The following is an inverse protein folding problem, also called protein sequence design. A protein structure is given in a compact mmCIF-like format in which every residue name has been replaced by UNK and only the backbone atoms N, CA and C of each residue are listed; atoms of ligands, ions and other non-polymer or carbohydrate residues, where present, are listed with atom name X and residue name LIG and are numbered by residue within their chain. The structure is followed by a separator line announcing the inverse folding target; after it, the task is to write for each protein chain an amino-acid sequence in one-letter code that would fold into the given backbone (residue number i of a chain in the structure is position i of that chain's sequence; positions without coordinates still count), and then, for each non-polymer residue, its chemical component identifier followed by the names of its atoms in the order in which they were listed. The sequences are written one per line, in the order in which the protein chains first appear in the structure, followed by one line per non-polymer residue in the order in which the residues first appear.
data_IF_977627314927
#
_entry.id   IF_977627314927
#
_cell.length_a   1.000
_cell.length_b   1.000
_cell.length_c   1.000
_cell.angle_alpha   90.00
_cell.angle_beta   90.00
_cell.angle_gamma   90.00
#
_symmetry.space_group_name_H-M   'P 1'
#
loop_
_entity.id
_entity.type
_entity.pdbx_description
1 polymer ?
#
# COMPACT_ATOMS: atom_id res chain seq x y z
N UNK A 1 -15.66 -1.87 -9.34
CA UNK A 1 -14.72 -2.29 -10.93
C UNK A 1 -15.63 -2.39 -11.98
N UNK A 2 -15.68 -2.12 -13.05
CA UNK A 2 -16.09 -1.96 -14.39
C UNK A 2 -15.37 -2.79 -15.12
N UNK A 3 -16.33 -4.05 -15.66
CA UNK A 3 -15.75 -5.10 -16.95
C UNK A 3 -16.74 -4.58 -17.83
N UNK A 4 -15.50 -4.85 -19.06
CA UNK A 4 -15.39 -4.74 -20.31
C UNK A 4 -15.31 -6.28 -21.10
N UNK A 5 -15.69 -6.42 -22.28
CA UNK A 5 -15.35 -7.16 -23.39
C UNK A 5 -14.20 -6.40 -24.07
N UNK A 6 -12.49 -7.43 -24.34
CA UNK A 6 -11.87 -6.70 -24.93
C UNK A 6 -12.22 -6.82 -26.68
N UNK A 7 -12.55 -5.70 -27.26
CA UNK A 7 -12.97 -5.22 -28.64
C UNK A 7 -11.81 -5.90 -29.70
N UNK A 8 -12.67 -6.52 -30.81
CA UNK A 8 -11.77 -6.50 -32.29
C UNK A 8 -11.42 -5.60 -32.75
N UNK A 9 -11.61 -4.36 -32.21
CA UNK A 9 -11.12 -2.63 -32.80
C UNK A 9 -9.95 -1.88 -32.39
N UNK A 10 -9.39 -1.30 -32.15
CA UNK A 10 -8.82 -0.56 -31.83
C UNK A 10 -10.09 0.60 -30.94
N UNK A 11 -11.22 0.41 -30.60
CA UNK A 11 -12.08 1.33 -29.78
C UNK A 11 -12.52 0.70 -28.43
N UNK A 12 -11.96 1.60 -27.55
CA UNK A 12 -12.70 0.92 -26.58
C UNK A 12 -13.91 1.24 -25.84
N UNK A 13 -14.59 -0.08 -25.92
CA UNK A 13 -15.72 -0.72 -25.52
C UNK A 13 -16.74 -0.95 -24.33
N UNK A 14 -16.34 0.81 -23.53
CA UNK A 14 -16.95 1.48 -22.64
C UNK A 14 -18.58 1.49 -22.16
N UNK A 15 -19.36 1.10 -23.41
CA UNK A 15 -20.86 1.18 -23.29
C UNK A 15 -21.48 -0.15 -22.68
N UNK A 16 -20.71 -1.22 -23.14
CA UNK A 16 -21.11 -2.55 -22.54
C UNK A 16 -20.31 -3.03 -21.20
N UNK A 17 -20.35 -1.90 -20.08
CA UNK A 17 -19.64 -2.23 -18.96
C UNK A 17 -20.66 -3.04 -17.81
N UNK A 18 -20.20 -4.04 -17.01
CA UNK A 18 -20.86 -4.80 -16.05
C UNK A 18 -20.06 -4.28 -14.48
N UNK A 19 -20.66 -4.33 -13.57
CA UNK A 19 -19.85 -3.60 -12.33
C UNK A 19 -19.90 -4.98 -11.57
N UNK A 20 -18.67 -5.66 -11.38
CA UNK A 20 -18.12 -6.37 -10.45
C UNK A 20 -17.60 -5.87 -8.87
N UNK A 21 -18.30 -6.21 -7.51
CA UNK A 21 -17.69 -5.62 -6.41
C UNK A 21 -16.95 -7.30 -5.90
N UNK A 22 -15.50 -6.62 -5.60
CA UNK A 22 -14.14 -7.08 -5.19
C UNK A 22 -14.56 -7.21 -3.29
N UNK A 23 -14.35 -8.28 -2.54
CA UNK A 23 -13.90 -9.41 -3.55
C UNK A 23 -14.74 -10.12 -3.61
N UNK A 24 -14.54 -11.43 -5.08
CA UNK A 24 -15.82 -11.85 -5.39
C UNK A 24 -15.72 -13.07 -5.79
N UNK A 25 -16.53 -13.60 -5.41
CA UNK A 25 -16.69 -15.51 -5.38
C UNK A 25 -16.58 -16.18 -6.62
N UNK A 26 -16.34 -16.98 -7.11
CA UNK A 26 -16.61 -17.68 -8.48
C UNK A 26 -17.51 -17.46 -8.89
N UNK A 27 -18.44 -17.82 -8.06
CA UNK A 27 -19.84 -17.72 -8.82
C UNK A 27 -20.69 -16.30 -9.29
N UNK A 28 -19.96 -15.41 -8.84
CA UNK A 28 -19.93 -14.09 -9.08
C UNK A 28 -19.08 -14.05 -10.12
N UNK A 29 -18.08 -14.23 -10.29
CA UNK A 29 -16.69 -13.86 -11.04
C UNK A 29 -17.38 -14.66 -12.34
N UNK A 30 -18.46 -15.92 -12.56
CA UNK A 30 -19.04 -16.87 -13.84
C UNK A 30 -20.23 -16.00 -14.40
N UNK A 31 -20.79 -15.28 -13.22
CA UNK A 31 -21.83 -14.96 -13.54
C UNK A 31 -21.82 -13.62 -14.35
N UNK A 32 -20.71 -12.79 -13.94
CA UNK A 32 -20.23 -11.52 -15.25
C UNK A 32 -19.22 -11.93 -16.26
N UNK A 33 -19.16 -12.83 -16.26
CA UNK A 33 -18.16 -13.71 -17.60
C UNK A 33 -19.50 -13.60 -18.41
N UNK A 34 -20.37 -14.84 -18.00
CA UNK A 34 -22.23 -15.08 -18.91
C UNK A 34 -22.69 -13.87 -19.24
N UNK A 35 -22.76 -12.71 -18.51
CA UNK A 35 -23.59 -11.31 -18.84
C UNK A 35 -22.66 -10.66 -19.62
N UNK A 36 -21.30 -11.11 -19.62
CA UNK A 36 -20.63 -9.85 -20.59
C UNK A 36 -20.13 -10.60 -22.14
N UNK A 37 -20.60 -12.23 -21.80
CA UNK A 37 -19.82 -12.96 -23.39
C UNK A 37 -18.91 -13.37 -23.32
N UNK A 38 -17.63 -13.20 -21.98
CA UNK A 38 -16.55 -13.49 -21.97
C UNK A 38 -16.04 -14.68 -21.48
N UNK A 39 -15.10 -15.90 -22.03
CA UNK A 39 -14.92 -16.95 -21.45
C UNK A 39 -14.13 -17.10 -20.00
N UNK A 40 -13.39 -16.39 -20.07
CA UNK A 40 -11.99 -15.72 -18.89
C UNK A 40 -12.42 -14.35 -19.07
N UNK A 41 -11.78 -14.01 -17.34
CA UNK A 41 -11.21 -12.77 -17.04
C UNK A 41 -10.11 -12.18 -18.05
N UNK A 42 -9.53 -12.66 -19.02
CA UNK A 42 -8.12 -12.66 -19.32
C UNK A 42 -8.90 -11.90 -20.89
N UNK A 43 -10.40 -12.42 -20.92
CA UNK A 43 -10.79 -11.97 -22.45
C UNK A 43 -11.49 -10.84 -21.96
N UNK A 44 -11.48 -10.27 -20.63
CA UNK A 44 -11.83 -8.68 -20.39
C UNK A 44 -10.98 -7.53 -19.52
N UNK A 45 -11.40 -6.53 -20.17
CA UNK A 45 -10.59 -5.47 -19.95
C UNK A 45 -11.54 -4.56 -18.34
N UNK A 46 -10.76 -4.26 -17.63
CA UNK A 46 -11.22 -3.77 -15.96
C UNK A 46 -11.03 -2.41 -16.54
N UNK A 47 -12.28 -1.31 -15.88
CA UNK A 47 -12.51 0.14 -16.12
C UNK A 47 -12.81 0.37 -15.08
N UNK A 48 -12.70 1.96 -14.42
CA UNK A 48 -13.23 2.27 -13.63
C UNK A 48 -13.37 1.93 -12.08
N UNK A 49 -12.46 1.75 -11.49
CA UNK A 49 -11.86 1.22 -10.05
C UNK A 49 -12.35 2.32 -9.27
N UNK A 50 -13.07 1.90 -8.30
CA UNK A 50 -14.02 2.53 -7.15
C UNK A 50 -13.92 1.93 -5.90
N UNK A 51 -12.88 2.82 -5.03
CA UNK A 51 -13.07 2.05 -3.30
C UNK A 51 -12.72 2.87 -2.84
N UNK A 52 -13.42 3.15 -1.92
CA UNK A 52 -13.89 4.19 -0.50
C UNK A 52 -12.78 3.46 0.40
N UNK A 53 -12.50 2.39 0.19
CA UNK A 53 -11.58 1.67 1.40
C UNK A 53 -10.14 1.82 0.94
N UNK A 54 -9.68 1.98 -0.35
CA UNK A 54 -8.02 1.65 -0.67
C UNK A 54 -8.12 2.86 -2.20
N UNK A 55 -8.63 4.07 -1.77
CA UNK A 55 -8.08 4.64 -2.80
C UNK A 55 -7.07 5.34 -3.63
N UNK A 56 -5.93 5.17 -3.31
CA UNK A 56 -4.79 5.32 -3.75
C UNK A 56 -4.05 4.15 -4.65
N UNK A 57 -5.12 2.84 -4.33
CA UNK A 57 -4.78 1.71 -5.69
C UNK A 57 -5.74 2.36 -6.75
N UNK A 58 -6.40 3.31 -6.73
CA UNK A 58 -6.84 3.43 -8.04
C UNK A 58 -5.91 3.62 -9.45
N UNK A 59 -5.15 4.53 -8.82
CA UNK A 59 -3.67 4.60 -9.84
C UNK A 59 -3.28 3.48 -10.27
N UNK A 60 -3.20 2.56 -9.33
CA UNK A 60 -2.80 0.74 -9.96
C UNK A 60 -4.02 0.24 -11.23
N UNK A 61 -5.24 0.99 -11.62
CA UNK A 61 -5.65 0.50 -12.49
C UNK A 61 -5.04 1.11 -13.88
N UNK A 62 -5.35 -0.39 -15.30
CA UNK A 62 -5.09 0.41 -16.50
C UNK A 62 -5.10 -1.18 -16.80
N UNK A 63 -4.19 -1.42 -18.08
CA UNK A 63 -4.47 -1.84 -19.11
C UNK A 63 -4.38 -3.18 -18.65
N UNK A 64 -4.51 -4.25 -18.77
CA UNK A 64 -4.05 -6.10 -17.96
C UNK A 64 -3.55 -6.61 -16.75
N UNK A 65 -4.61 -5.79 -15.45
CA UNK A 65 -4.23 -6.40 -14.76
C UNK A 65 -5.10 -7.84 -14.00
N UNK A 66 -3.91 -8.55 -13.48
CA UNK A 66 -4.34 -9.58 -12.53
C UNK A 66 -5.47 -9.58 -12.12
N UNK A 67 -6.20 -10.31 -12.44
CA UNK A 67 -7.18 -9.86 -12.00
C UNK A 67 -7.11 -11.04 -10.38
N UNK A 68 -6.94 -12.33 -10.75
CA UNK A 68 -6.96 -12.85 -9.52
C UNK A 68 -5.87 -12.42 -8.26
N UNK A 69 -4.84 -11.46 -8.64
CA UNK A 69 -4.20 -11.01 -7.47
C UNK A 69 -4.83 -9.54 -7.18
N UNK A 70 -5.50 -9.21 -7.67
CA UNK A 70 -6.55 -8.12 -7.63
C UNK A 70 -7.58 -8.59 -6.70
N UNK A 71 -8.09 -9.49 -6.76
CA UNK A 71 -9.35 -10.48 -5.82
C UNK A 71 -8.53 -11.02 -4.78
N UNK A 72 -7.66 -11.01 -4.45
CA UNK A 72 -6.60 -11.84 -3.63
C UNK A 72 -6.53 -10.64 -2.68
N UNK A 73 -5.91 -9.94 -3.42
CA UNK A 73 -5.38 -8.46 -2.06
C UNK A 73 -7.08 -7.98 -1.71
N UNK A 74 -8.08 -7.59 -2.88
CA UNK A 74 -9.24 -7.22 -1.71
C UNK A 74 -9.46 -8.32 -0.71
N UNK A 75 -9.51 -9.52 -0.78
CA UNK A 75 -9.71 -10.19 0.09
C UNK A 75 -9.11 -10.44 1.42
N UNK A 76 -7.90 -9.72 1.26
CA UNK A 76 -7.11 -9.13 2.45
C UNK A 76 -7.53 -8.48 2.94
N UNK A 77 -7.68 -7.04 2.12
CA UNK A 77 -7.66 -6.17 2.73
C UNK A 77 -9.27 -5.74 3.45
N UNK A 78 -10.65 -6.79 2.93
CA UNK A 78 -11.60 -6.74 3.54
C UNK A 78 -11.73 -7.59 4.86
N UNK A 79 -10.29 -8.25 5.46
CA UNK A 79 -10.39 -9.04 6.96
C UNK A 79 -9.79 -7.68 7.89
N UNK A 80 -9.06 -6.57 7.04
CA UNK A 80 -8.90 -6.09 7.82
C UNK A 80 -9.48 -4.88 8.88
N UNK A 81 -9.23 -4.40 10.63
CA UNK A 81 -9.33 -4.07 10.92
C UNK A 81 -9.40 -2.59 10.85
N UNK A 82 -9.92 -1.26 11.63
CA UNK A 82 -9.88 -0.11 11.56
C UNK A 82 -8.16 -0.04 11.73
N UNK A 83 -7.15 -0.51 12.65
CA UNK A 83 -6.51 0.10 12.46
C UNK A 83 -4.81 -0.81 11.61
N UNK A 84 -5.15 -1.78 11.18
CA UNK A 84 -4.90 -2.98 9.91
C UNK A 84 -4.53 -1.86 8.60
N UNK A 85 -6.02 -1.18 7.99
CA UNK A 85 -6.58 -0.63 6.86
C UNK A 85 -5.86 0.71 6.98
N UNK A 86 -5.71 1.79 7.88
CA UNK A 86 -5.34 2.55 8.45
C UNK A 86 -3.60 2.21 7.89
N UNK A 87 -3.45 1.67 8.60
CA UNK A 87 -1.65 1.30 8.58
C UNK A 87 -1.06 1.10 7.22
N UNK A 88 -2.25 -0.02 6.09
CA UNK A 88 -1.62 -0.17 5.03
C UNK A 88 -1.81 0.74 4.00
N UNK A 89 -2.96 1.82 4.28
CA UNK A 89 -2.82 3.34 3.82
C UNK A 89 -1.47 4.12 4.04
N UNK A 90 -1.31 4.04 4.94
CA UNK A 90 0.45 4.74 5.35
C UNK A 90 1.42 4.40 4.62
N UNK A 91 1.38 2.89 4.69
CA UNK A 91 2.38 2.03 4.06
C UNK A 91 2.24 2.03 1.98
N UNK A 92 0.98 2.32 1.30
CA UNK A 92 0.48 2.90 0.35
C UNK A 92 1.14 3.68 -0.09
N UNK A 93 1.41 5.19 1.06
CA UNK A 93 1.15 6.55 0.77
C UNK A 93 2.86 6.54 0.52
N UNK A 94 3.33 5.90 1.94
CA UNK A 94 5.24 5.94 1.55
C UNK A 94 5.92 5.43 0.48
N UNK A 95 4.95 4.83 0.10
CA UNK A 95 5.97 3.65 -1.83
C UNK A 95 5.54 4.52 -2.84
N UNK A 96 4.61 5.51 -2.40
CA UNK A 96 3.55 6.10 -3.72
C UNK A 96 3.16 4.77 -4.59
N UNK A 97 2.25 3.68 -3.96
CA UNK A 97 2.37 2.96 -4.80
C UNK A 97 1.30 3.04 -6.10
N UNK A 98 1.84 2.63 -7.04
CA UNK A 98 1.30 2.91 -8.90
C UNK A 98 0.68 1.19 -9.60
N UNK A 99 0.76 0.05 -8.47
CA UNK A 99 0.62 -0.76 -9.21
C UNK A 99 -0.12 -2.15 -7.98
N UNK A 100 -0.45 -3.29 -8.58
CA UNK A 100 -1.26 -4.34 -7.62
C UNK A 100 -0.18 -5.08 -7.08
N UNK A 101 1.09 -5.54 -7.98
CA UNK A 101 2.09 -6.02 -7.38
C UNK A 101 2.58 -5.43 -6.56
N UNK A 102 3.12 -4.00 -6.26
CA UNK A 102 3.92 -3.35 -5.38
C UNK A 102 2.75 -3.11 -3.83
N UNK A 103 1.38 -3.05 -4.28
CA UNK A 103 0.35 -3.00 -3.34
C UNK A 103 0.37 -4.28 -2.48
N UNK A 104 0.58 -5.81 -3.11
CA UNK A 104 0.94 -7.26 -2.51
C UNK A 104 1.69 -7.31 -1.52
N UNK A 105 2.92 -6.92 -2.31
CA UNK A 105 4.73 -6.77 -1.26
C UNK A 105 4.46 -6.39 -0.25
N UNK A 106 3.48 -4.54 -0.35
CA UNK A 106 3.67 -3.98 1.20
C UNK A 106 2.72 -4.28 2.03
N UNK A 107 1.78 -5.08 1.60
CA UNK A 107 0.75 -5.93 2.11
C UNK A 107 1.67 -7.34 2.97
N UNK A 108 2.15 -7.93 2.05
CA UNK A 108 3.42 -8.83 2.95
C UNK A 108 4.43 -8.54 4.24
N UNK A 109 4.92 -7.50 4.27
CA UNK A 109 5.56 -6.53 4.52
C UNK A 109 5.18 -5.84 6.02
N UNK A 110 3.95 -5.79 5.72
CA UNK A 110 2.72 -5.57 6.98
C UNK A 110 3.21 -5.14 8.37
N UNK A 111 3.98 -6.38 9.02
CA UNK A 111 4.21 -6.97 10.09
C UNK A 111 5.58 -6.31 10.85
N UNK A 112 6.05 -6.26 9.78
CA UNK A 112 7.51 -5.40 9.56
C UNK A 112 7.89 -3.93 10.42
N UNK A 113 6.40 -3.25 10.09
CA UNK A 113 6.71 -1.90 10.48
C UNK A 113 5.02 -1.50 11.76
N UNK A 114 5.71 -0.22 12.21
CA UNK A 114 4.45 -0.34 13.34
C UNK A 114 3.73 1.84 12.78
N UNK A 115 2.40 1.65 12.68
CA UNK A 115 2.22 3.14 12.07
C UNK A 115 1.91 3.86 13.84
N UNK A 116 2.94 4.74 14.48
CA UNK A 116 2.32 5.73 15.50
C UNK A 116 1.79 7.07 14.38
N UNK A 117 -0.16 7.07 15.03
CA UNK A 117 -1.00 7.67 14.98
C UNK A 117 -0.44 9.18 15.77
N UNK A 118 -0.10 8.99 17.05
CA UNK A 118 0.42 10.21 17.89
C UNK A 118 1.51 11.26 17.25
N UNK A 119 2.59 10.59 16.87
CA UNK A 119 3.22 11.59 16.62
C UNK A 119 3.08 12.15 15.09
N UNK A 120 3.07 13.24 14.62
CA UNK A 120 2.81 13.87 13.62
C UNK A 120 4.67 15.09 12.96
N UNK A 121 5.39 15.27 13.85
CA UNK A 121 6.56 15.86 13.74
C UNK A 121 7.68 14.98 14.19
N UNK A 122 8.77 15.45 13.38
CA UNK A 122 9.99 15.29 13.53
C UNK A 122 10.16 15.61 15.60
N UNK A 123 9.90 17.14 16.02
CA UNK A 123 9.67 17.24 17.56
C UNK A 123 9.20 15.92 18.23
N UNK A 124 7.88 15.53 18.18
CA UNK A 124 7.20 14.85 18.66
C UNK A 124 8.03 13.31 18.99
N UNK A 125 8.38 13.00 17.69
CA UNK A 125 9.15 11.51 17.94
C UNK A 125 10.12 11.70 18.46
N UNK A 126 11.19 13.04 18.67
CA UNK A 126 11.99 12.97 19.41
C UNK A 126 11.91 12.93 20.90
N UNK A 127 10.82 14.11 21.23
CA UNK A 127 10.15 14.17 22.44
C UNK A 127 10.11 12.33 23.25
N UNK A 128 9.13 11.93 22.22
CA UNK A 128 8.68 10.56 22.96
C UNK A 128 10.31 9.61 22.90
N UNK A 129 10.71 9.54 22.00
CA UNK A 129 12.18 8.85 22.06
C UNK A 129 13.18 9.15 23.33
N UNK A 130 13.04 10.81 23.80
CA UNK A 130 13.88 11.27 25.10
C UNK A 130 12.91 10.89 25.99
N UNK A 131 11.62 10.97 25.95
CA UNK A 131 10.92 10.29 27.02
C UNK A 131 11.09 9.29 27.63
N UNK A 132 11.71 8.32 26.75
CA UNK A 132 12.08 6.85 27.09
C UNK A 132 13.22 6.27 27.43
N UNK A 133 13.96 7.11 27.13
CA UNK A 133 15.31 7.14 27.65
C UNK A 133 15.59 7.67 28.97
N UNK A 134 16.68 6.69 29.72
CA UNK A 134 16.96 7.40 31.17
C UNK A 134 18.51 7.96 30.79
N UNK A 135 18.21 9.44 30.46
CA UNK A 135 19.66 10.23 30.49
C UNK A 135 19.70 11.21 31.78
N UNK A 136 20.98 11.11 31.89
CA UNK A 136 21.81 11.94 33.50
C UNK A 136 20.89 13.20 32.89
N UNK A 137 20.54 14.43 33.59
CA UNK A 137 20.68 15.71 33.14
C UNK A 137 19.69 16.02 32.17
N UNK A 138 18.78 15.33 31.98
CA UNK A 138 17.30 15.09 30.97
C UNK A 138 16.97 16.72 30.63
N UNK A 139 16.05 17.53 32.00
CA UNK A 139 15.84 18.55 31.96
C UNK A 139 16.18 19.41 31.16
N UNK A 140 17.81 19.95 32.08
CA UNK A 140 18.99 20.58 31.26
C UNK A 140 19.04 20.30 29.57
N UNK A 141 19.58 18.99 29.47
CA UNK A 141 19.32 18.78 27.70
C UNK A 141 18.36 19.51 26.95
N UNK A 142 16.93 19.23 27.62
CA UNK A 142 15.95 19.09 26.72
C UNK A 142 15.70 20.59 26.40
N UNK A 143 16.26 21.45 27.68
CA UNK A 143 16.20 22.84 27.42
C UNK A 143 17.10 24.01 26.26
N UNK A 144 18.06 22.81 25.79
CA UNK A 144 19.47 23.74 24.94
C UNK A 144 18.89 22.54 23.40
N UNK A 145 18.86 21.54 23.50
CA UNK A 145 18.09 20.55 22.41
C UNK A 145 17.36 21.03 21.36
N UNK A 146 17.40 21.29 20.11
CA UNK A 146 16.35 21.34 19.05
C UNK A 146 16.16 19.90 18.67
N UNK A 147 14.94 19.88 19.32
CA UNK A 147 13.80 18.60 19.37
C UNK A 147 13.76 18.27 17.66
N UNK A 148 13.43 19.60 17.00
CA UNK A 148 13.15 19.21 15.45
C UNK A 148 14.28 18.75 15.11
N UNK A 149 15.34 19.38 14.86
CA UNK A 149 16.64 19.07 14.65
C UNK A 149 17.16 17.70 15.00
N UNK A 150 17.14 17.11 15.87
CA UNK A 150 17.28 16.07 16.40
C UNK A 150 16.50 14.59 16.37
N UNK A 151 14.69 15.03 16.06
CA UNK A 151 14.06 14.10 15.56
C UNK A 151 14.08 13.56 13.77
N UNK A 152 14.66 14.90 13.19
CA UNK A 152 14.66 14.43 11.83
C UNK A 152 16.00 13.89 11.76
N UNK A 153 16.91 14.17 12.22
CA UNK A 153 18.36 12.66 12.44
C UNK A 153 17.59 11.29 13.11
N UNK A 154 17.04 11.39 14.17
CA UNK A 154 16.56 10.36 14.79
C UNK A 154 15.78 9.48 13.67
N UNK A 155 14.83 10.34 12.73
CA UNK A 155 13.82 9.82 11.75
C UNK A 155 14.39 9.32 10.54
N UNK A 156 15.99 9.48 10.21
CA UNK A 156 16.42 9.21 9.01
C UNK A 156 17.35 7.92 9.48
N UNK A 157 18.06 7.87 10.54
CA UNK A 157 18.61 6.55 11.12
C UNK A 157 17.83 5.88 11.22
N UNK A 158 16.62 5.68 11.64
CA UNK A 158 15.46 4.78 11.96
C UNK A 158 14.84 4.33 10.91
N UNK A 159 14.87 4.77 9.80
CA UNK A 159 14.02 4.40 8.12
C UNK A 159 12.77 5.08 8.59
N UNK A 160 12.13 5.95 9.71
CA UNK A 160 10.73 6.40 9.36
C UNK A 160 10.27 7.40 8.60
N UNK A 161 9.84 6.82 7.64
CA UNK A 161 8.25 7.37 6.50
C UNK A 161 7.92 7.98 7.49
N UNK A 162 7.06 9.95 7.24
CA UNK A 162 6.24 10.48 7.13
C UNK A 162 5.18 10.49 6.18
N UNK A 163 3.89 10.06 6.52
CA UNK A 163 2.90 9.77 6.02
C UNK A 163 1.67 10.96 6.18
N UNK A 164 0.26 11.16 5.65
CA UNK A 164 -0.96 11.78 6.14
C UNK A 164 -1.18 10.94 7.42
N UNK A 165 -0.78 9.76 7.60
CA UNK A 165 -1.73 9.32 8.39
C UNK A 165 -0.54 8.81 10.04
N UNK A 166 0.65 9.56 9.82
CA UNK A 166 1.27 9.36 11.19
C UNK A 166 2.52 8.72 10.46
N UNK A 167 3.59 8.45 11.73
CA UNK A 167 4.99 8.06 11.70
C UNK A 167 4.62 6.72 11.21
N UNK A 168 5.44 5.76 9.99
CA UNK A 168 5.70 4.70 9.60
C UNK A 168 7.15 4.67 10.14
N UNK A 169 7.43 3.79 11.49
CA UNK A 169 8.37 3.26 11.81
C UNK A 169 8.98 1.42 12.05
N UNK A 170 9.66 1.18 10.70
CA UNK A 170 10.13 0.02 10.55
C UNK A 170 10.94 -0.90 11.76
N UNK A 171 10.80 -1.73 11.98
CA UNK A 171 11.32 -2.80 13.22
C UNK A 171 12.91 -3.32 12.86
N UNK A 172 13.05 -3.06 11.62
CA UNK A 172 14.66 -3.15 11.41
C UNK A 172 15.53 -1.87 11.07
N UNK A 173 14.77 -0.20 10.73
CA UNK A 173 15.57 0.10 10.82
C UNK A 173 15.77 0.62 9.39
N UNK A 174 15.02 -0.68 8.49
CA UNK A 174 15.27 -0.24 6.53
C UNK A 174 13.40 0.08 6.36
N UNK A 175 13.76 1.26 5.16
CA UNK A 175 12.52 1.82 4.71
C UNK A 175 11.64 0.86 4.03
N UNK A 176 10.40 0.94 3.65
CA UNK A 176 9.63 0.18 2.80
C UNK A 176 10.07 0.69 1.59
N UNK A 177 10.43 1.49 1.16
CA UNK A 177 10.98 1.64 -0.10
C UNK A 177 12.30 0.90 -0.57
N UNK A 178 13.06 0.76 0.75
CA UNK A 178 14.35 0.34 0.08
C UNK A 178 14.35 -1.16 0.58
N UNK A 179 13.03 -1.71 1.36
CA UNK A 179 12.70 -3.52 1.38
C UNK A 179 12.21 -4.05 0.12
N UNK A 180 11.40 -2.90 -0.86
CA UNK A 180 10.80 -3.08 -1.94
C UNK A 180 11.72 -3.28 -2.92
N UNK A 181 12.83 -2.39 -3.03
CA UNK A 181 13.95 -2.53 -3.78
C UNK A 181 15.00 -3.86 -4.50
N UNK A 182 15.03 -4.28 -3.14
CA UNK A 182 15.55 -5.06 -2.76
C UNK A 182 15.13 -6.65 -3.36
N UNK A 183 13.73 -6.64 -2.91
CA UNK A 183 13.05 -8.06 -3.34
C UNK A 183 12.43 -7.87 -5.03
N UNK A 184 12.92 -6.77 -5.76
CA UNK A 184 13.04 -7.26 -7.36
C UNK A 184 14.05 -7.03 -7.76
N UNK A 185 15.48 -6.72 -7.31
CA UNK A 185 16.60 -6.66 -7.56
C UNK A 185 16.79 -8.51 -7.58
N UNK A 186 16.08 -9.01 -5.84
CA UNK A 186 16.53 -10.13 -6.22
C UNK A 186 16.03 -11.23 -7.34
N UNK A 187 14.44 -10.79 -7.55
CA UNK A 187 14.07 -11.94 -8.27
C UNK A 187 14.41 -11.59 -9.73
N UNK A 188 14.85 -10.12 -10.28
CA UNK A 188 15.70 -10.45 -11.54
C UNK A 188 16.48 -11.09 -11.79
N UNK A 189 17.30 -11.15 -10.71
CA UNK A 189 18.57 -11.90 -10.88
C UNK A 189 18.43 -13.43 -10.84
N UNK A 190 17.47 -13.97 -10.53
CA UNK A 190 17.03 -15.56 -10.35
C UNK A 190 16.14 -15.75 -11.75
N UNK A 191 15.84 -14.47 -12.65
CA UNK A 191 15.25 -15.24 -13.49
C UNK A 191 16.20 -14.81 -15.12
N UNK A 192 17.66 -14.33 -14.87
CA UNK A 192 18.53 -14.06 -15.56
C UNK A 192 19.65 -15.56 -15.02
N UNK A 193 19.51 -16.73 -14.91
CA UNK A 193 20.04 -18.33 -14.81
C UNK A 193 19.58 -19.04 -15.83
#
# INVERSE_FOLDING_TARGET
MGLALIPDDDEPNDQNTISLKLPAAQAGIQRALEEIGAKSMDDCWFYGYESLVAPQLADCYGDNEDFDALNHLAERINRFDNDNLVKFKAMLEAVECKDIETAIVVYEHMDEFTLDRSCTTAADYADKVLESLDLPMKEEISNYLSTDGYGKALMKHNGIDKTSYGLLIPNDRIKLSEQIQKQNDCVEMTMSM
#
